data_IF_791628729510
#
_entry.id   IF_791628729510
#
_cell.length_a   1.000
_cell.length_b   1.000
_cell.length_c   1.000
_cell.angle_alpha   90.00
_cell.angle_beta   90.00
_cell.angle_gamma   90.00
#
_symmetry.space_group_name_H-M   'P 1'
#
loop_
_entity.id
_entity.type
_entity.pdbx_description
1 polymer ?
#
# COMPACT_ATOMS: atom_id res chain seq x y z
N UNK A 1 37.39 32.36 49.95
CA UNK A 1 36.28 31.71 50.92
C UNK A 1 36.55 30.43 49.97
N UNK A 2 36.47 28.93 50.75
CA UNK A 2 36.00 28.40 51.83
C UNK A 2 35.03 28.54 52.02
N UNK A 3 33.95 27.54 52.11
CA UNK A 3 33.93 25.54 52.62
C UNK A 3 32.45 25.28 52.60
N UNK A 4 32.12 23.95 52.60
CA UNK A 4 32.80 22.77 52.38
C UNK A 4 31.71 21.90 52.86
N UNK A 5 31.90 20.53 52.09
CA UNK A 5 31.04 18.72 52.86
C UNK A 5 30.02 19.18 52.60
N UNK A 6 29.12 18.08 52.06
CA UNK A 6 29.23 16.38 51.92
C UNK A 6 28.09 16.01 53.14
N UNK A 7 27.50 14.47 53.28
CA UNK A 7 26.08 14.27 53.22
C UNK A 7 25.41 13.88 54.70
N UNK A 8 25.48 12.02 54.32
CA UNK A 8 24.81 11.42 55.17
C UNK A 8 23.51 10.86 55.38
N UNK A 9 23.17 9.78 54.75
CA UNK A 9 22.87 8.44 55.86
C UNK A 9 21.23 8.55 56.24
N UNK A 10 20.51 7.19 55.95
CA UNK A 10 20.69 5.79 56.19
C UNK A 10 19.57 5.43 55.21
N UNK A 11 19.17 3.86 55.17
CA UNK A 11 19.26 2.68 54.88
C UNK A 11 18.66 1.49 54.45
N UNK A 12 18.73 0.10 53.97
CA UNK A 12 19.48 -0.43 54.43
C UNK A 12 19.26 -2.12 55.04
N UNK A 13 19.30 -3.00 54.44
CA UNK A 13 19.39 -4.19 54.77
C UNK A 13 17.93 -4.99 55.46
N UNK A 14 17.49 -6.34 55.17
CA UNK A 14 17.49 -7.75 54.83
C UNK A 14 16.59 -8.28 53.79
N UNK A 15 16.54 -9.20 53.15
CA UNK A 15 16.93 -10.46 53.15
C UNK A 15 16.18 -11.66 54.08
N UNK A 16 15.70 -12.81 54.38
CA UNK A 16 16.01 -13.83 53.07
C UNK A 16 14.38 -14.46 52.92
N UNK A 17 14.41 -16.27 52.76
CA UNK A 17 14.70 -16.74 51.27
C UNK A 17 14.06 -18.10 51.62
N UNK A 18 13.33 -18.63 50.36
CA UNK A 18 13.09 -19.94 49.79
C UNK A 18 12.42 -21.29 50.23
N UNK A 19 12.04 -21.90 49.47
CA UNK A 19 11.24 -23.33 49.68
C UNK A 19 9.75 -23.64 49.66
N UNK A 20 8.97 -24.35 49.00
CA UNK A 20 9.49 -25.36 47.77
C UNK A 20 8.92 -26.75 48.49
N UNK A 21 8.06 -27.64 47.61
CA UNK A 21 7.58 -29.08 47.84
C UNK A 21 5.91 -28.98 48.35
N UNK A 22 4.87 -29.62 48.81
CA UNK A 22 4.58 -30.45 46.86
C UNK A 22 4.05 -32.10 47.65
N UNK A 23 3.03 -32.28 46.93
CA UNK A 23 2.62 -33.73 47.36
C UNK A 23 1.19 -33.90 47.38
N UNK A 24 0.30 -34.69 45.73
CA UNK A 24 -0.33 -35.60 45.94
C UNK A 24 -1.40 -36.17 46.41
N UNK A 25 -2.88 -36.49 46.40
CA UNK A 25 -3.17 -37.49 45.71
C UNK A 25 -4.94 -36.63 44.87
N UNK A 26 -5.03 -37.59 44.11
CA UNK A 26 -5.34 -38.94 43.60
C UNK A 26 -6.74 -39.42 44.26
N UNK A 27 -8.14 -39.94 43.44
CA UNK A 27 -7.91 -40.39 42.13
C UNK A 27 -9.34 -40.76 42.05
N UNK A 28 -10.33 -41.16 40.69
CA UNK A 28 -9.82 -41.26 39.40
C UNK A 28 -11.26 -40.68 38.38
N UNK A 29 -11.86 -41.13 37.28
CA UNK A 29 -11.37 -42.26 36.68
C UNK A 29 -12.68 -42.17 35.13
N UNK A 30 -11.87 -42.43 34.21
CA UNK A 30 -11.06 -43.43 33.15
C UNK A 30 -10.86 -44.27 31.81
N UNK A 31 -9.88 -43.80 31.61
CA UNK A 31 -9.23 -44.77 30.47
C UNK A 31 -9.91 -45.18 29.48
N UNK A 32 -8.84 -45.60 28.45
CA UNK A 32 -8.26 -45.15 27.13
C UNK A 32 -8.39 -45.74 25.58
N UNK A 33 -7.64 -45.34 24.60
CA UNK A 33 -6.49 -45.86 24.32
C UNK A 33 -5.73 -44.79 23.11
N UNK A 34 -4.66 -44.36 22.77
CA UNK A 34 -3.35 -44.74 22.64
C UNK A 34 -3.06 -45.81 21.18
N UNK A 35 -2.01 -45.41 20.47
CA UNK A 35 -0.29 -45.35 20.70
C UNK A 35 -0.05 -44.71 19.69
N UNK A 36 1.62 -43.74 19.58
CA UNK A 36 2.43 -43.90 18.51
C UNK A 36 3.87 -44.65 18.67
N UNK A 37 4.96 -44.63 18.45
CA UNK A 37 5.64 -43.35 17.42
C UNK A 37 6.14 -43.69 15.68
N UNK A 38 6.58 -43.28 14.73
CA UNK A 38 7.91 -42.53 14.82
C UNK A 38 9.02 -41.94 14.92
N UNK A 39 9.58 -42.16 14.20
CA UNK A 39 11.09 -41.54 14.09
C UNK A 39 12.42 -42.33 13.38
N UNK A 40 13.57 -41.47 12.67
CA UNK A 40 15.14 -41.84 12.12
C UNK A 40 15.05 -42.80 10.94
N UNK A 41 15.63 -41.73 9.70
CA UNK A 41 17.61 -42.00 9.71
C UNK A 41 17.72 -43.06 8.65
N UNK A 42 18.09 -42.69 7.48
CA UNK A 42 19.25 -43.39 6.64
C UNK A 42 20.03 -44.70 6.28
N UNK A 43 20.03 -45.20 5.59
CA UNK A 43 20.53 -45.90 4.76
C UNK A 43 21.23 -46.27 3.42
N UNK A 44 21.88 -45.84 3.36
CA UNK A 44 23.19 -46.10 1.75
C UNK A 44 23.27 -47.65 1.42
N UNK A 45 23.27 -48.31 -0.11
CA UNK A 45 24.30 -48.81 -0.49
C UNK A 45 24.21 -50.26 -1.29
N UNK A 46 24.56 -49.99 -2.63
CA UNK A 46 24.28 -51.05 -3.47
C UNK A 46 23.08 -51.10 -4.58
N UNK A 47 23.02 -51.63 -5.69
CA UNK A 47 24.03 -51.39 -6.75
C UNK A 47 24.20 -52.42 -7.57
N UNK A 48 23.50 -52.59 -8.57
CA UNK A 48 23.70 -54.24 -9.54
C UNK A 48 23.35 -53.68 -11.02
N UNK A 49 23.91 -54.22 -12.04
CA UNK A 49 23.49 -53.75 -13.54
C UNK A 49 23.12 -55.15 -13.94
N UNK A 50 22.29 -55.49 -14.90
CA UNK A 50 22.46 -56.44 -15.90
C UNK A 50 21.77 -56.07 -16.57
N UNK A 51 22.49 -56.05 -18.10
CA UNK A 51 22.10 -55.46 -19.67
C UNK A 51 21.83 -56.44 -20.29
N UNK A 52 20.53 -56.93 -21.45
CA UNK A 52 20.46 -57.85 -22.56
C UNK A 52 20.07 -57.18 -23.85
N UNK A 53 20.43 -57.45 -24.68
CA UNK A 53 20.21 -57.80 -26.16
C UNK A 53 19.32 -56.16 -26.66
N UNK A 54 20.22 -55.45 -27.53
CA UNK A 54 19.68 -54.79 -28.71
C UNK A 54 19.14 -55.51 -30.07
N UNK A 55 18.15 -55.00 -30.46
CA UNK A 55 17.93 -55.34 -32.09
C UNK A 55 17.79 -53.77 -32.67
N UNK A 56 18.09 -53.38 -33.49
CA UNK A 56 18.35 -52.40 -34.84
C UNK A 56 17.02 -51.89 -35.66
N UNK A 57 16.39 -50.99 -35.01
CA UNK A 57 15.19 -50.21 -35.81
C UNK A 57 15.33 -48.81 -36.43
N UNK A 58 15.15 -48.42 -38.27
CA UNK A 58 15.85 -47.50 -38.42
C UNK A 58 14.73 -46.37 -38.37
N UNK A 59 15.30 -45.30 -38.22
CA UNK A 59 14.42 -43.80 -38.64
C UNK A 59 13.25 -43.55 -37.81
N UNK A 60 13.37 -42.40 -36.83
CA UNK A 60 12.14 -41.39 -37.19
C UNK A 60 12.20 -40.46 -36.00
N UNK A 61 13.11 -39.84 -36.42
CA UNK A 61 13.79 -38.61 -35.02
C UNK A 61 12.39 -38.06 -34.10
N UNK A 62 11.27 -38.55 -33.24
CA UNK A 62 10.61 -37.87 -32.43
C UNK A 62 11.42 -36.96 -31.69
N UNK A 63 12.24 -35.77 -31.51
CA UNK A 63 12.70 -35.18 -31.15
C UNK A 63 11.17 -34.26 -30.28
N UNK A 64 10.91 -34.40 -28.95
CA UNK A 64 10.18 -33.78 -28.22
C UNK A 64 10.52 -32.56 -28.17
N UNK A 65 9.60 -31.52 -28.66
CA UNK A 65 9.32 -30.16 -28.81
C UNK A 65 9.52 -29.88 -27.55
N UNK A 66 10.38 -29.54 -26.91
CA UNK A 66 10.31 -29.66 -24.87
C UNK A 66 9.78 -27.72 -24.88
N UNK A 67 8.62 -27.31 -25.54
CA UNK A 67 8.92 -26.37 -25.43
C UNK A 67 8.69 -25.32 -23.91
N UNK A 68 9.68 -25.84 -23.07
CA UNK A 68 9.62 -24.99 -21.85
C UNK A 68 9.48 -23.31 -21.99
N UNK A 69 8.44 -22.83 -21.83
CA UNK A 69 8.32 -21.90 -21.31
C UNK A 69 9.01 -21.28 -20.24
N UNK A 70 10.38 -20.81 -21.57
CA UNK A 70 11.29 -19.80 -20.75
C UNK A 70 10.86 -18.78 -20.29
N UNK A 71 10.49 -18.28 -19.56
CA UNK A 71 9.68 -17.06 -18.72
C UNK A 71 10.89 -15.58 -18.58
N UNK A 72 11.18 -15.20 -19.64
CA UNK A 72 12.86 -14.38 -19.85
C UNK A 72 12.93 -14.12 -18.01
N UNK A 73 14.42 -14.05 -18.19
CA UNK A 73 14.93 -14.00 -17.08
C UNK A 73 14.65 -12.48 -16.64
N UNK A 74 13.97 -12.16 -15.37
CA UNK A 74 14.40 -10.82 -14.96
C UNK A 74 15.22 -10.19 -14.29
N UNK A 75 15.31 -9.14 -14.56
CA UNK A 75 16.48 -8.02 -14.63
C UNK A 75 16.07 -7.44 -13.13
N UNK A 76 16.84 -8.18 -12.01
CA UNK A 76 16.78 -7.14 -10.41
C UNK A 76 17.55 -5.43 -10.44
N UNK A 77 17.10 -4.85 -10.45
CA UNK A 77 17.42 -3.32 -10.15
C UNK A 77 17.65 -2.95 -8.93
N UNK A 78 18.44 -3.66 -7.76
CA UNK A 78 18.11 -3.03 -6.30
C UNK A 78 18.78 -1.49 -6.04
N UNK A 79 17.89 -0.91 -5.59
CA UNK A 79 17.71 0.71 -5.08
C UNK A 79 19.39 0.68 -3.93
N UNK A 80 19.74 -0.64 -3.33
CA UNK A 80 21.42 -0.56 -2.78
C UNK A 80 22.09 -1.03 -3.62
N UNK A 81 22.18 -1.08 -4.86
CA UNK A 81 23.36 -1.44 -5.66
C UNK A 81 23.25 0.04 -6.46
N UNK A 82 22.94 1.29 -6.01
CA UNK A 82 23.05 2.43 -6.69
C UNK A 82 23.24 3.52 -5.02
N UNK A 83 23.48 2.93 -4.26
CA UNK A 83 24.20 3.54 -2.89
C UNK A 83 23.40 4.01 -1.94
N UNK A 84 21.71 3.20 -1.77
CA UNK A 84 21.07 3.71 -0.59
C UNK A 84 21.20 2.93 0.49
N UNK A 85 21.36 3.69 1.67
CA UNK A 85 21.66 3.58 2.55
C UNK A 85 20.59 2.88 3.64
N UNK A 86 19.04 2.80 3.20
CA UNK A 86 18.02 1.96 3.91
C UNK A 86 17.67 2.49 5.48
N UNK A 87 18.06 2.57 6.10
CA UNK A 87 18.24 3.49 7.66
C UNK A 87 16.78 3.98 8.02
N UNK A 88 16.20 5.16 7.04
CA UNK A 88 15.56 5.55 7.16
C UNK A 88 15.38 7.07 7.94
N UNK A 89 16.99 7.24 7.51
CA UNK A 89 17.54 8.62 7.94
C UNK A 89 18.07 9.24 6.91
N UNK A 90 19.54 8.85 6.08
CA UNK A 90 20.07 9.39 4.87
C UNK A 90 19.49 9.18 3.86
N UNK A 91 18.83 10.57 2.77
CA UNK A 91 18.31 10.84 2.01
C UNK A 91 18.61 9.71 0.59
N UNK A 92 17.49 9.09 0.72
CA UNK A 92 17.98 7.95 -0.49
C UNK A 92 17.08 8.31 -2.09
N UNK A 93 17.16 9.57 -2.20
CA UNK A 93 16.57 9.74 -3.37
C UNK A 93 17.35 9.36 -4.79
N UNK A 94 18.59 9.81 -4.40
CA UNK A 94 19.27 10.21 -5.67
C UNK A 94 19.67 8.54 -6.03
N UNK A 95 19.43 7.61 -5.07
CA UNK A 95 19.68 6.13 -5.11
C UNK A 95 18.57 5.66 -6.24
N UNK A 96 17.42 6.00 -5.55
CA UNK A 96 16.20 5.86 -6.26
C UNK A 96 15.97 6.45 -7.31
N UNK A 97 16.41 7.47 -7.93
CA UNK A 97 16.33 7.65 -9.15
C UNK A 97 16.87 7.28 -9.98
N UNK A 98 18.62 6.94 -9.79
CA UNK A 98 19.18 6.01 -10.42
C UNK A 98 18.86 4.93 -11.10
N UNK A 99 18.53 3.88 -10.00
CA UNK A 99 17.95 2.74 -10.08
C UNK A 99 16.99 2.95 -10.67
N UNK A 100 15.73 3.55 -10.60
CA UNK A 100 14.67 3.89 -11.66
C UNK A 100 14.98 4.06 -13.43
N UNK A 101 15.55 5.10 -13.64
CA UNK A 101 16.57 5.44 -14.71
C UNK A 101 16.94 4.32 -15.54
N UNK A 102 17.52 3.74 -14.81
CA UNK A 102 18.34 1.86 -15.24
C UNK A 102 16.93 1.05 -15.28
N UNK A 103 16.04 0.78 -14.77
CA UNK A 103 15.18 -0.09 -14.54
C UNK A 103 14.54 0.36 -15.67
N UNK A 104 13.45 1.48 -15.60
CA UNK A 104 13.01 1.83 -16.79
C UNK A 104 13.55 1.83 -18.09
N UNK A 105 14.90 1.76 -18.46
CA UNK A 105 15.97 1.62 -19.43
C UNK A 105 16.00 0.45 -20.47
N UNK A 106 15.53 -1.03 -19.28
CA UNK A 106 15.26 -1.74 -19.32
C UNK A 106 14.63 -2.89 -19.45
N UNK A 107 14.25 -4.16 -20.44
CA UNK A 107 13.28 -5.20 -20.86
C UNK A 107 12.88 -6.24 -19.98
N UNK A 108 11.72 -6.24 -19.14
CA UNK A 108 11.93 -7.27 -18.35
C UNK A 108 12.32 -7.25 -16.80
N UNK A 109 13.02 -5.79 -16.73
CA UNK A 109 13.47 -5.75 -15.79
C UNK A 109 12.49 -5.82 -14.23
N UNK A 110 13.08 -5.78 -12.98
CA UNK A 110 12.31 -5.42 -11.78
C UNK A 110 13.16 -4.46 -10.95
N UNK A 111 12.69 -3.15 -11.02
CA UNK A 111 13.23 -2.24 -9.87
C UNK A 111 12.84 -2.26 -8.73
N UNK A 112 13.63 -2.72 -7.53
CA UNK A 112 13.41 -3.59 -6.19
C UNK A 112 13.64 -2.22 -4.77
N UNK A 113 12.76 -2.91 -4.41
CA UNK A 113 13.31 -2.09 -2.96
C UNK A 113 13.05 -3.38 -2.07
N UNK A 114 14.29 -3.47 -1.29
CA UNK A 114 14.08 -4.70 -0.60
C UNK A 114 13.25 -4.55 0.43
N UNK A 115 12.82 -5.83 1.06
CA UNK A 115 12.40 -6.29 2.52
C UNK A 115 13.50 -5.81 3.78
N UNK A 116 12.86 -5.41 4.75
CA UNK A 116 13.21 -5.33 6.03
C UNK A 116 14.18 -3.88 6.08
N UNK A 117 14.14 -3.29 4.90
CA UNK A 117 15.04 -2.21 4.87
C UNK A 117 13.62 -0.84 4.57
N UNK A 118 14.15 0.62 5.12
CA UNK A 118 13.82 1.66 4.97
C UNK A 118 14.23 2.79 4.88
N UNK A 119 13.16 3.31 3.68
CA UNK A 119 14.38 4.28 2.67
C UNK A 119 13.73 5.71 2.53
N UNK A 120 14.46 6.80 2.89
CA UNK A 120 14.02 8.16 3.04
C UNK A 120 14.07 9.14 1.80
N UNK A 121 13.00 9.20 1.02
CA UNK A 121 12.74 9.43 -0.50
C UNK A 121 11.96 11.02 -0.03
N UNK A 122 12.84 11.50 -1.01
CA UNK A 122 11.93 13.67 -1.59
C UNK A 122 11.10 12.93 -1.96
N UNK A 123 10.70 14.76 -2.23
CA UNK A 123 9.46 14.80 -3.10
C UNK A 123 9.86 13.91 -4.47
N UNK A 124 9.52 12.98 -5.15
CA UNK A 124 10.23 11.96 -6.66
C UNK A 124 9.95 12.14 -7.29
N UNK A 125 9.54 12.02 -8.86
CA UNK A 125 9.22 11.99 -9.84
C UNK A 125 9.66 10.57 -10.79
N UNK A 126 9.15 9.88 -10.62
CA UNK A 126 9.09 8.20 -11.48
C UNK A 126 8.58 8.44 -13.04
N UNK A 127 9.25 9.05 -14.12
CA UNK A 127 8.81 9.38 -15.54
C UNK A 127 9.24 8.02 -16.41
N UNK A 128 8.26 7.43 -17.02
CA UNK A 128 8.38 6.81 -18.47
C UNK A 128 8.34 7.67 -19.29
N UNK A 129 8.34 7.22 -20.73
CA UNK A 129 8.29 5.81 -20.93
C UNK A 129 9.05 4.60 -20.89
N UNK A 130 9.19 3.46 -20.38
CA UNK A 130 9.68 2.43 -19.66
C UNK A 130 9.31 1.56 -20.69
N UNK A 131 10.43 0.23 -20.81
CA UNK A 131 10.79 -0.56 -21.43
C UNK A 131 9.56 -1.67 -20.92
N UNK A 132 9.36 -2.47 -21.82
CA UNK A 132 9.03 -3.50 -21.25
C UNK A 132 8.55 -4.67 -20.90
N UNK A 133 7.40 -4.90 -19.81
CA UNK A 133 7.32 -5.83 -18.60
C UNK A 133 8.17 -5.27 -17.09
N UNK A 134 8.33 -3.85 -17.06
CA UNK A 134 8.79 -3.29 -15.63
C UNK A 134 7.95 -4.10 -14.87
N UNK A 135 8.53 -4.49 -13.71
CA UNK A 135 7.77 -4.44 -12.35
C UNK A 135 8.70 -3.28 -11.26
N UNK A 136 7.55 -2.77 -10.55
CA UNK A 136 8.15 -1.98 -9.27
C UNK A 136 8.02 -2.87 -7.73
N UNK A 137 9.11 -4.00 -7.65
CA UNK A 137 8.82 -4.59 -6.39
C UNK A 137 9.49 -4.06 -4.81
N UNK A 138 8.50 -3.44 -4.40
CA UNK A 138 8.17 -2.62 -2.86
C UNK A 138 8.22 -3.66 -2.09
N UNK A 139 9.23 -4.32 -1.23
CA UNK A 139 8.75 -5.22 -0.17
C UNK A 139 9.37 -4.42 0.70
N UNK A 140 10.26 -3.33 1.15
CA UNK A 140 10.92 -2.64 1.86
C UNK A 140 9.72 -1.56 2.39
N UNK A 141 10.23 -0.45 3.00
CA UNK A 141 9.69 0.87 3.69
C UNK A 141 9.77 1.73 2.75
N UNK A 142 9.17 2.74 1.97
CA UNK A 142 9.97 3.90 1.57
C UNK A 142 8.99 4.58 2.45
N UNK A 143 9.72 6.21 3.15
CA UNK A 143 9.34 6.88 4.18
C UNK A 143 9.38 8.94 3.33
N UNK A 144 8.38 9.58 3.53
CA UNK A 144 8.35 10.70 3.68
C UNK A 144 9.37 11.49 4.37
N UNK A 145 10.23 12.67 4.07
CA UNK A 145 10.43 13.48 5.08
C UNK A 145 9.40 14.02 5.97
N UNK A 146 9.43 14.24 6.95
CA UNK A 146 8.53 14.75 8.24
C UNK A 146 8.02 16.16 8.12
N UNK A 147 9.36 16.93 8.10
CA UNK A 147 9.30 18.62 8.36
C UNK A 147 8.66 19.12 6.72
N UNK A 148 7.26 20.04 6.99
CA UNK A 148 6.99 20.58 5.79
C UNK A 148 7.70 21.67 5.85
N UNK A 149 8.63 22.41 5.96
CA UNK A 149 9.42 23.50 5.59
C UNK A 149 10.48 22.70 4.63
N UNK A 150 10.84 21.88 4.59
CA UNK A 150 12.20 20.84 4.04
C UNK A 150 11.76 20.65 3.05
N UNK A 151 9.95 20.44 2.53
CA UNK A 151 9.71 19.91 0.89
C UNK A 151 9.78 20.77 0.14
N UNK A 152 10.26 20.38 -1.24
CA UNK A 152 10.30 21.10 -2.37
C UNK A 152 9.19 21.72 -2.44
N UNK A 153 9.13 23.06 -2.84
CA UNK A 153 7.84 23.68 -3.10
C UNK A 153 7.37 23.67 -4.30
N UNK A 154 8.66 22.96 -5.54
CA UNK A 154 8.13 22.50 -7.30
C UNK A 154 7.09 21.73 -6.93
N UNK A 155 7.27 20.61 -5.89
CA UNK A 155 6.72 18.97 -5.47
C UNK A 155 5.54 19.66 -4.26
N UNK A 156 5.63 20.71 -3.64
CA UNK A 156 4.33 21.05 -2.75
C UNK A 156 3.18 19.82 -2.83
N UNK A 157 2.53 19.88 -4.09
CA UNK A 157 1.49 18.79 -4.00
C UNK A 157 1.61 17.16 -4.26
N UNK A 158 2.71 16.83 -4.02
CA UNK A 158 2.76 15.42 -4.08
C UNK A 158 4.50 14.98 -3.98
N UNK A 159 4.26 13.14 -3.31
CA UNK A 159 5.42 13.26 -2.77
C UNK A 159 5.77 11.94 -3.95
N UNK A 160 5.53 10.43 -3.61
CA UNK A 160 5.93 9.43 -5.21
C UNK A 160 5.04 9.51 -6.26
N UNK A 161 5.55 10.36 -7.30
CA UNK A 161 4.68 10.55 -8.62
C UNK A 161 5.38 9.88 -9.43
N UNK A 162 4.40 8.83 -9.73
CA UNK A 162 4.84 7.86 -11.14
C UNK A 162 4.20 8.45 -12.51
N UNK A 163 4.35 8.58 -13.46
CA UNK A 163 3.81 8.80 -14.44
C UNK A 163 4.53 8.69 -16.38
N UNK A 164 3.52 8.55 -17.34
CA UNK A 164 3.88 8.06 -18.28
C UNK A 164 4.44 6.71 -18.67
N UNK A 165 3.60 5.97 -17.20
CA UNK A 165 3.53 4.54 -17.31
C UNK A 165 2.81 3.50 -18.27
N UNK A 166 3.62 2.45 -18.82
CA UNK A 166 1.98 1.41 -19.67
C UNK A 166 2.60 0.15 -19.77
N UNK A 167 1.73 -0.67 -18.92
CA UNK A 167 1.84 -1.88 -18.85
C UNK A 167 2.43 -2.57 -17.40
N UNK A 168 2.93 -1.23 -16.43
CA UNK A 168 3.98 -1.54 -15.59
C UNK A 168 3.19 -2.48 -14.30
N UNK A 169 3.56 -3.23 -13.81
CA UNK A 169 3.10 -3.73 -12.44
C UNK A 169 3.96 -3.12 -11.17
N UNK A 170 3.01 -2.80 -9.97
CA UNK A 170 3.74 -1.86 -8.65
C UNK A 170 3.29 -3.17 -7.44
N UNK A 171 4.00 -3.55 -6.70
CA UNK A 171 3.77 -4.24 -5.73
C UNK A 171 5.14 -4.84 -4.99
N UNK A 172 4.43 -5.47 -3.97
CA UNK A 172 5.42 -6.46 -3.22
C UNK A 172 5.21 -6.24 -1.69
N UNK A 173 3.94 -6.00 -0.81
CA UNK A 173 3.68 -6.11 0.80
C UNK A 173 4.14 -4.87 1.37
N UNK A 174 5.31 -4.25 0.49
CA UNK A 174 6.17 -3.17 1.29
C UNK A 174 4.85 -2.14 1.79
N UNK A 175 5.89 -1.03 2.06
CA UNK A 175 4.87 0.35 3.15
C UNK A 175 5.38 1.54 2.25
N UNK A 176 4.48 2.29 2.05
CA UNK A 176 4.92 3.38 1.98
C UNK A 176 3.99 4.69 2.72
N UNK A 177 4.77 4.88 3.30
CA UNK A 177 4.78 6.38 5.19
C UNK A 177 4.97 7.60 4.87
N UNK A 178 4.15 8.40 4.27
CA UNK A 178 3.82 9.37 4.12
C UNK A 178 4.60 10.52 5.04
N UNK A 179 4.41 10.02 6.87
CA UNK A 179 5.34 10.56 8.15
C UNK A 179 4.22 11.95 8.56
N UNK A 180 2.71 11.97 8.24
CA UNK A 180 2.27 13.24 8.09
C UNK A 180 1.87 13.90 9.13
N UNK A 181 2.49 13.60 10.17
CA UNK A 181 2.34 14.10 11.51
C UNK A 181 2.74 15.00 11.62
N UNK A 182 3.67 15.71 11.61
CA UNK A 182 3.62 17.31 11.35
C UNK A 182 3.04 18.15 10.56
N UNK A 183 2.97 17.57 9.45
CA UNK A 183 1.54 18.39 8.44
C UNK A 183 0.21 18.38 9.09
N UNK A 184 -0.17 17.49 9.66
CA UNK A 184 -1.61 17.32 10.46
C UNK A 184 -1.21 18.62 11.54
N UNK A 185 -0.23 18.74 12.55
CA UNK A 185 0.32 19.73 13.10
C UNK A 185 0.10 21.31 13.13
N UNK A 186 0.44 21.22 12.14
CA UNK A 186 0.27 22.62 11.23
C UNK A 186 -0.78 22.69 10.20
N UNK A 187 -1.78 21.92 10.02
CA UNK A 187 -3.28 22.08 9.41
C UNK A 187 -4.04 22.79 9.98
N UNK A 188 -4.72 23.82 9.50
CA UNK A 188 -5.88 24.24 9.71
C UNK A 188 -6.97 24.07 10.79
N UNK A 189 -7.17 22.95 10.33
CA UNK A 189 -8.00 21.78 11.03
C UNK A 189 -7.88 22.12 12.57
N UNK A 190 -6.24 21.85 12.75
CA UNK A 190 -5.76 21.53 14.41
C UNK A 190 -5.82 23.20 14.67
N UNK A 191 -5.03 24.14 14.30
CA UNK A 191 -4.39 25.39 14.04
C UNK A 191 -4.76 26.28 13.52
N UNK A 192 -6.48 26.37 13.71
CA UNK A 192 -7.30 27.81 12.95
C UNK A 192 -7.27 28.71 13.02
N UNK A 193 -5.65 29.28 14.06
CA UNK A 193 -5.46 30.31 13.01
C UNK A 193 -4.50 30.52 11.78
N UNK A 194 -4.14 28.90 11.15
CA UNK A 194 -3.78 29.17 9.91
C UNK A 194 -4.26 29.16 8.62
N UNK A 195 -4.38 30.42 7.56
CA UNK A 195 -5.63 29.88 6.87
C UNK A 195 -5.60 28.38 6.15
N UNK A 196 -6.71 27.93 6.02
CA UNK A 196 -7.22 26.85 5.25
C UNK A 196 -7.26 27.06 3.58
N UNK A 197 -6.81 28.25 2.92
CA UNK A 197 -6.40 28.95 1.60
C UNK A 197 -4.99 28.86 2.04
N UNK A 198 -3.98 28.07 1.56
CA UNK A 198 -2.63 28.49 1.59
C UNK A 198 -1.78 27.07 2.02
N UNK A 199 -2.39 26.33 2.94
CA UNK A 199 -1.93 25.22 3.39
C UNK A 199 -2.29 23.96 2.25
N UNK A 200 -0.75 23.84 1.58
CA UNK A 200 -0.47 22.51 0.67
C UNK A 200 -0.13 21.26 1.17
N UNK A 201 -0.63 20.00 1.64
CA UNK A 201 0.02 18.87 1.94
C UNK A 201 0.20 17.79 1.09
N UNK A 202 1.29 17.45 0.65
CA UNK A 202 1.42 16.48 -0.26
C UNK A 202 0.60 15.52 -0.39
N UNK A 203 -0.12 14.81 -1.56
CA UNK A 203 -0.22 13.32 -2.02
C UNK A 203 1.17 12.49 -2.06
N UNK A 204 0.60 11.33 -0.84
CA UNK A 204 1.45 10.01 -0.60
C UNK A 204 2.11 9.68 -2.62
N UNK A 205 1.11 8.53 -2.55
CA UNK A 205 1.37 7.95 -4.17
C UNK A 205 0.23 8.51 -5.34
N UNK A 206 1.15 8.27 -6.66
CA UNK A 206 0.22 9.56 -7.34
C UNK A 206 0.53 8.65 -8.96
N UNK A 207 -0.48 7.76 -9.12
CA UNK A 207 -0.21 7.37 -10.97
C UNK A 207 -1.07 8.49 -11.98
N UNK A 208 0.15 8.95 -12.89
CA UNK A 208 -0.71 10.15 -13.62
C UNK A 208 -0.28 10.00 -15.19
N UNK A 209 -1.09 10.25 -16.22
CA UNK A 209 -0.92 10.10 -17.50
C UNK A 209 -0.20 8.72 -17.79
N UNK A 210 -1.36 7.98 -17.15
CA UNK A 210 -0.24 6.31 -17.67
C UNK A 210 -1.78 5.28 -17.92
N UNK A 211 -1.00 3.94 -18.66
CA UNK A 211 -1.97 2.97 -18.96
C UNK A 211 -1.91 1.65 -18.69
N UNK A 212 -2.86 0.62 -18.38
CA UNK A 212 -2.60 -0.71 -18.16
C UNK A 212 -1.66 -1.23 -16.92
N UNK A 213 -1.73 0.33 -15.88
CA UNK A 213 -1.05 -0.25 -14.87
C UNK A 213 -1.40 -0.87 -13.68
N UNK A 214 -1.50 -1.89 -13.08
CA UNK A 214 -1.66 -2.75 -11.40
C UNK A 214 -0.63 -2.59 -10.45
N UNK A 215 -1.64 -2.03 -9.41
CA UNK A 215 -0.86 -2.06 -7.91
C UNK A 215 -1.54 -2.57 -7.21
N UNK A 216 -0.88 -3.28 -6.77
CA UNK A 216 -1.10 -4.94 -5.61
C UNK A 216 -0.06 -5.07 -4.58
N UNK A 217 -1.08 -5.39 -3.46
CA UNK A 217 -0.45 -5.71 -1.99
C UNK A 217 0.93 -4.43 -1.57
N UNK A 218 -0.07 -3.17 -0.95
CA UNK A 218 0.94 -2.48 -0.59
C UNK A 218 -0.45 -2.10 0.63
N UNK A 219 1.27 -1.60 1.59
CA UNK A 219 0.44 -0.22 2.49
C UNK A 219 0.58 1.08 2.47
N UNK A 220 -0.50 2.16 2.49
CA UNK A 220 0.33 2.69 1.88
C UNK A 220 -0.37 3.77 3.90
N UNK A 221 0.40 4.42 4.34
CA UNK A 221 0.04 5.02 5.20
C UNK A 221 0.48 6.32 5.99
N UNK A 222 -0.18 6.94 6.88
CA UNK A 222 0.34 8.25 6.84
C UNK A 222 0.68 9.43 6.26
N UNK A 223 -0.31 9.99 5.28
CA UNK A 223 -0.07 10.48 4.34
C UNK A 223 -0.14 12.00 4.67
N UNK A 224 -0.02 12.80 4.57
CA UNK A 224 0.34 14.23 4.89
C UNK A 224 -1.03 15.20 4.06
N UNK A 225 -1.73 14.51 2.93
CA UNK A 225 -3.06 14.54 2.78
C UNK A 225 -3.58 13.52 2.35
N UNK A 226 -3.71 13.07 0.85
CA UNK A 226 -4.31 12.31 0.20
C UNK A 226 -3.23 10.87 -0.02
N UNK A 227 -3.72 9.59 0.46
CA UNK A 227 -2.28 8.35 0.25
C UNK A 227 -2.45 8.48 -0.93
N UNK A 228 -3.67 8.56 -1.78
CA UNK A 228 -3.38 7.39 -3.43
C UNK A 228 -4.29 7.88 -4.15
N UNK A 229 -3.74 9.14 -5.25
CA UNK A 229 -4.14 9.75 -6.54
C UNK A 229 -4.11 8.65 -8.14
N UNK A 230 -5.07 8.85 -8.47
CA UNK A 230 -5.02 7.97 -9.97
C UNK A 230 -5.66 9.01 -10.69
N UNK A 231 -4.89 9.71 -11.78
CA UNK A 231 -4.96 10.74 -12.45
C UNK A 231 -4.76 11.02 -14.05
N UNK A 232 -5.44 11.41 -14.96
CA UNK A 232 -5.51 11.52 -16.66
C UNK A 232 -5.08 9.95 -17.38
N UNK A 233 -5.57 8.88 -16.85
CA UNK A 233 -4.86 7.54 -16.87
C UNK A 233 -6.43 6.40 -17.39
N UNK A 234 -5.49 5.32 -17.75
CA UNK A 234 -6.76 4.18 -18.09
C UNK A 234 -5.85 3.23 -17.92
N UNK A 235 -6.84 2.02 -17.68
CA UNK A 235 -6.28 0.33 -17.79
C UNK A 235 -6.10 0.06 -16.25
N UNK A 236 -6.27 0.81 -15.22
CA UNK A 236 -5.52 0.61 -14.00
C UNK A 236 -6.31 -0.24 -13.02
N UNK A 237 -5.82 -1.14 -12.79
CA UNK A 237 -6.33 -2.12 -11.26
C UNK A 237 -5.78 -2.26 -10.25
N UNK A 238 -5.99 -1.69 -9.09
CA UNK A 238 -5.61 -1.54 -7.76
C UNK A 238 -6.40 -2.85 -7.54
N UNK A 239 -5.15 -3.93 -6.50
CA UNK A 239 -6.06 -4.43 -5.15
C UNK A 239 -5.03 -5.08 -4.61
N UNK A 240 -5.78 -5.55 -3.06
CA UNK A 240 -5.14 -5.67 -1.61
C UNK A 240 -4.28 -4.20 -1.38
N UNK A 241 -4.51 -3.47 -1.52
CA UNK A 241 -3.73 -2.27 -1.15
C UNK A 241 -4.27 -1.54 0.08
N UNK A 242 -3.47 -1.72 1.29
CA UNK A 242 -3.91 -1.30 2.55
C UNK A 242 -3.91 0.20 2.79
N UNK A 243 -5.04 1.32 2.81
CA UNK A 243 -4.79 2.80 3.25
C UNK A 243 -4.49 2.70 4.76
N UNK A 244 -4.02 3.53 5.39
CA UNK A 244 -3.66 3.89 6.99
C UNK A 244 -3.68 5.08 6.96
N UNK A 245 -4.52 5.37 8.75
CA UNK A 245 -3.33 6.76 9.40
C UNK A 245 -4.08 6.74 10.56
N UNK A 246 -3.54 7.59 11.66
CA UNK A 246 -3.84 6.92 12.96
C UNK A 246 -5.59 8.07 13.35
N UNK A 247 -6.21 7.17 14.28
CA UNK A 247 -7.45 7.79 13.97
C UNK A 247 -7.44 9.38 14.39
N UNK A 248 -6.77 10.38 14.96
CA UNK A 248 -7.11 11.74 15.74
C UNK A 248 -6.32 12.52 14.19
N UNK A 249 -5.80 12.01 12.83
CA UNK A 249 -5.50 12.77 11.84
C UNK A 249 -6.33 13.62 10.44
N UNK A 250 -6.13 14.76 11.02
CA UNK A 250 -6.91 15.59 10.20
C UNK A 250 -6.62 15.25 8.36
N UNK A 251 -7.71 15.55 7.70
CA UNK A 251 -7.13 15.52 6.38
C UNK A 251 -6.70 14.28 5.47
N UNK A 252 -6.76 13.03 6.06
CA UNK A 252 -6.00 11.58 5.45
C UNK A 252 -7.21 11.03 4.46
N UNK A 253 -7.20 11.42 3.03
CA UNK A 253 -7.87 11.27 2.03
C UNK A 253 -7.88 9.72 1.43
N UNK A 254 -8.56 8.78 1.05
CA UNK A 254 -8.01 7.55 1.11
C UNK A 254 -7.34 7.29 -0.82
N UNK A 255 -8.64 6.82 -1.09
CA UNK A 255 -7.88 7.26 -3.01
C UNK A 255 -8.82 8.00 -3.54
N UNK A 256 -8.21 8.74 -4.54
CA UNK A 256 -9.10 9.72 -5.17
C UNK A 256 -8.54 9.02 -6.96
N UNK A 257 -10.05 9.26 -7.34
CA UNK A 257 -9.66 9.19 -8.94
C UNK A 257 -9.84 10.18 -9.73
N UNK A 258 -9.16 10.76 -10.79
CA UNK A 258 -9.75 12.02 -11.72
C UNK A 258 -9.54 11.78 -12.80
N UNK A 259 -9.79 12.47 -13.90
CA UNK A 259 -9.87 12.39 -15.27
C UNK A 259 -9.13 10.90 -16.12
N UNK A 260 -9.55 9.78 -15.32
CA UNK A 260 -9.12 8.37 -16.18
C UNK A 260 -10.30 7.66 -15.49
N UNK A 261 -10.14 6.31 -16.88
CA UNK A 261 -10.78 5.42 -17.56
C UNK A 261 -10.43 4.34 -16.75
N UNK A 262 -11.12 3.31 -17.36
CA UNK A 262 -10.50 1.60 -17.00
C UNK A 262 -10.24 1.31 -15.56
N UNK A 263 -10.61 2.03 -14.83
CA UNK A 263 -10.08 1.82 -13.09
C UNK A 263 -10.87 0.63 -12.45
N UNK A 264 -10.57 -0.09 -11.72
CA UNK A 264 -10.83 -1.48 -11.13
C UNK A 264 -10.07 -1.06 -9.25
N UNK A 265 -10.80 -1.01 -8.42
CA UNK A 265 -10.45 -1.59 -7.00
C UNK A 265 -10.94 -2.73 -6.41
N UNK A 266 -10.33 -3.77 -6.02
CA UNK A 266 -10.20 -4.81 -5.13
C UNK A 266 -9.59 -5.01 -4.34
N UNK A 267 -10.11 -6.05 -2.79
CA UNK A 267 -9.77 -6.56 -2.02
C UNK A 267 -8.99 -4.97 -1.09
N UNK A 268 -8.87 -3.48 -1.18
CA UNK A 268 -8.44 -2.82 -0.49
C UNK A 268 -9.16 -2.35 1.26
N UNK A 269 -8.14 -2.39 1.69
CA UNK A 269 -8.58 -1.55 3.32
C UNK A 269 -8.31 -0.47 3.45
N UNK A 270 -9.24 0.86 4.07
CA UNK A 270 -8.83 1.94 4.06
C UNK A 270 -9.74 1.93 5.73
N UNK A 271 -8.70 2.60 5.83
CA UNK A 271 -8.78 3.04 7.66
C UNK A 271 -7.70 4.20 8.03
N UNK A 272 -8.49 5.49 7.04
CA UNK A 272 -7.99 6.32 7.52
C UNK A 272 -8.83 7.68 8.60
N UNK A 273 -7.95 8.24 9.52
CA UNK A 273 -8.87 8.43 10.79
C UNK A 273 -9.11 10.45 10.63
N UNK A 274 -9.99 10.37 11.66
CA UNK A 274 -10.31 12.16 11.76
C UNK A 274 -11.43 12.57 10.53
N UNK A 275 -11.55 14.24 10.91
CA UNK A 275 -12.48 14.76 10.35
C UNK A 275 -12.33 15.48 8.76
N UNK A 276 -13.42 14.94 7.89
CA UNK A 276 -13.69 15.11 6.84
C UNK A 276 -13.78 16.94 6.53
N UNK A 277 -13.26 17.48 5.63
CA UNK A 277 -13.62 18.95 5.44
C UNK A 277 -14.64 19.05 4.71
N UNK A 278 -15.21 18.06 3.51
CA UNK A 278 -16.09 18.13 2.93
C UNK A 278 -17.42 17.25 3.64
N UNK A 279 -18.87 17.50 3.13
CA UNK A 279 -19.38 16.10 3.96
C UNK A 279 -18.87 14.61 3.34
N UNK A 280 -19.05 14.86 2.17
CA UNK A 280 -18.43 13.60 1.74
C UNK A 280 -17.16 13.56 2.13
N UNK A 281 -16.87 12.05 2.97
CA UNK A 281 -15.57 11.81 3.74
C UNK A 281 -15.35 10.08 2.61
N UNK A 282 -15.82 9.87 1.83
CA UNK A 282 -15.40 8.81 1.08
C UNK A 282 -16.06 9.12 -0.42
N UNK A 283 -15.31 9.24 -1.30
CA UNK A 283 -16.14 10.08 -2.18
C UNK A 283 -15.52 9.38 -3.52
N UNK A 284 -16.40 8.15 -4.41
CA UNK A 284 -15.76 7.20 -5.03
C UNK A 284 -16.15 8.56 -6.68
N UNK A 285 -15.51 9.16 -7.13
CA UNK A 285 -15.60 9.89 -8.57
C UNK A 285 -15.84 9.67 -9.62
N UNK A 286 -15.93 8.36 -10.35
CA UNK A 286 -15.79 7.65 -11.55
C UNK A 286 -17.08 8.12 -12.50
N UNK A 287 -16.59 7.60 -13.46
CA UNK A 287 -17.11 8.30 -15.55
C UNK A 287 -18.13 7.37 -15.62
N UNK A 288 -19.34 8.14 -15.91
CA UNK A 288 -20.48 7.38 -16.55
C UNK A 288 -19.95 6.42 -17.57
N UNK A 289 -19.07 6.60 -18.42
CA UNK A 289 -18.34 6.18 -19.55
C UNK A 289 -17.48 4.71 -19.24
N UNK A 290 -16.90 4.99 -17.69
CA UNK A 290 -16.07 3.68 -17.40
C UNK A 290 -16.14 3.92 -15.56
N UNK A 291 -17.75 3.20 -15.12
CA UNK A 291 -17.90 2.98 -13.79
C UNK A 291 -16.41 2.23 -13.21
N UNK A 292 -16.25 2.99 -11.86
CA UNK A 292 -15.93 1.97 -10.62
C UNK A 292 -16.30 0.51 -10.10
N UNK A 293 -15.80 -0.68 -10.20
CA UNK A 293 -16.52 -1.45 -10.06
C UNK A 293 -15.43 -3.06 -9.22
N UNK A 294 -16.75 -3.41 -8.02
CA UNK A 294 -15.89 -4.36 -7.32
C UNK A 294 -15.33 -3.83 -5.96
N UNK A 295 -15.77 -2.43 -5.64
CA UNK A 295 -15.44 -1.77 -4.71
C UNK A 295 -15.38 -2.46 -3.36
N UNK A 296 -14.67 -2.70 -2.58
CA UNK A 296 -15.00 -3.43 -1.21
C UNK A 296 -14.61 -2.81 0.31
N UNK A 297 -15.73 -2.68 0.62
CA UNK A 297 -15.54 -1.92 2.35
C UNK A 297 -15.08 -2.79 3.27
N UNK A 298 -14.14 -2.64 4.24
CA UNK A 298 -14.30 -3.03 5.47
C UNK A 298 -13.51 -2.14 6.26
N UNK A 299 -14.16 -2.09 7.98
CA UNK A 299 -13.42 -1.34 9.41
C UNK A 299 -13.13 0.01 8.71
N UNK A 300 -14.18 0.69 8.04
CA UNK A 300 -14.20 2.40 7.90
C UNK A 300 -14.22 3.18 9.25
N UNK A 301 -13.78 3.84 9.55
CA UNK A 301 -14.82 5.07 10.80
C UNK A 301 -13.98 5.86 10.52
N UNK A 302 -14.94 6.82 9.90
CA UNK A 302 -14.71 8.37 8.98
C UNK A 302 -15.93 9.34 9.78
N UNK A 303 -15.41 10.02 10.34
CA UNK A 303 -17.00 10.83 11.53
C UNK A 303 -16.40 13.02 11.36
N UNK A 304 -17.30 13.78 11.39
CA UNK A 304 -17.08 14.67 11.46
C UNK A 304 -17.32 15.25 12.88
N UNK A 305 -16.16 16.70 12.88
CA UNK A 305 -17.32 17.03 14.69
C UNK A 305 -18.76 17.29 14.87
N UNK A 306 -19.09 17.79 13.62
CA UNK A 306 -20.59 17.80 13.23
C UNK A 306 -21.55 17.03 13.19
N UNK A 307 -21.22 15.53 12.97
CA UNK A 307 -22.06 14.18 13.04
C UNK A 307 -22.19 13.84 11.34
N UNK A 308 -22.18 14.99 9.88
CA UNK A 308 -22.87 14.34 8.94
C UNK A 308 -21.74 14.31 7.61
N UNK A 309 -20.86 13.04 8.05
CA UNK A 309 -19.95 12.58 7.55
C UNK A 309 -21.17 11.94 6.49
N UNK A 310 -20.60 11.57 5.12
CA UNK A 310 -21.34 11.07 4.35
C UNK A 310 -20.93 10.17 3.20
N UNK A 311 -20.85 9.45 1.58
CA UNK A 311 -20.31 8.25 1.43
C UNK A 311 -21.16 8.82 -0.40
N UNK A 312 -19.97 9.55 -0.96
CA UNK A 312 -20.45 10.33 -2.34
C UNK A 312 -19.58 9.00 -3.72
N UNK A 313 -20.94 8.57 -4.23
CA UNK A 313 -20.37 7.74 -5.11
C UNK A 313 -21.02 7.67 -6.87
N UNK A 314 -20.08 8.55 -7.49
CA UNK A 314 -20.48 8.83 -8.96
C UNK A 314 -20.41 7.37 -10.03
N UNK A 315 -20.96 6.74 -10.33
CA UNK A 315 -20.64 5.57 -11.16
C UNK A 315 -19.84 4.59 -10.75
N UNK A 316 -20.13 4.07 -9.25
CA UNK A 316 -19.10 2.87 -8.47
C UNK A 316 -20.07 2.70 -7.91
N UNK A 317 -19.33 0.77 -8.14
CA UNK A 317 -20.88 -0.24 -7.70
C UNK A 317 -19.08 -1.31 -6.89
N UNK A 318 -20.46 -1.53 -5.37
CA UNK A 318 -19.60 -2.67 -4.65
C UNK A 318 -19.84 -2.62 -3.44
N UNK A 319 -20.19 -3.05 -2.49
CA UNK A 319 -20.57 -3.91 -1.14
C UNK A 319 -19.18 -3.60 0.43
N UNK A 320 -19.94 -3.15 1.32
CA UNK A 320 -19.43 -2.93 2.37
C UNK A 320 -19.92 -3.89 3.75
N UNK A 321 -18.78 -4.45 4.41
CA UNK A 321 -19.16 -5.54 5.45
C UNK A 321 -18.47 -5.32 7.08
N UNK A 322 -18.99 -5.77 8.15
CA UNK A 322 -18.30 -5.48 9.00
C UNK A 322 -18.62 -4.06 9.54
N UNK A 323 -17.50 -2.94 10.22
CA UNK A 323 -17.92 -2.06 10.64
C UNK A 323 -17.63 -0.66 9.42
N UNK A 324 -18.72 -0.19 8.87
CA UNK A 324 -18.38 1.16 8.12
C UNK A 324 -18.83 2.26 8.55
N UNK A 325 -18.25 3.46 8.64
CA UNK A 325 -18.73 5.26 8.70
C UNK A 325 -18.07 5.85 8.23
N UNK A 326 -18.91 6.66 7.16
CA UNK A 326 -20.66 6.83 6.82
C UNK A 326 -20.45 5.77 6.31
N UNK A 327 -21.99 5.37 6.24
CA UNK A 327 -22.68 3.93 5.74
C UNK A 327 -21.82 4.47 3.76
N UNK A 328 -22.09 3.41 3.27
CA UNK A 328 -21.64 3.36 2.26
C UNK A 328 -22.67 2.87 0.56
N UNK A 329 -23.72 2.92 1.37
CA UNK A 329 -25.24 2.47 0.83
C UNK A 329 -24.74 3.02 -0.71
N UNK A 330 -24.36 4.04 -1.33
CA UNK A 330 -24.75 4.49 -2.82
C UNK A 330 -23.22 3.33 -3.67
N UNK A 331 -22.63 2.27 -3.02
CA UNK A 331 -21.88 1.53 -3.55
C UNK A 331 -22.95 0.10 -4.07
N UNK A 332 -23.51 -0.20 -3.46
CA UNK A 332 -24.72 -1.14 -3.68
C UNK A 332 -25.79 -1.27 -4.95
N UNK A 333 -25.12 -2.18 -5.72
CA UNK A 333 -26.14 -1.89 -6.56
C UNK A 333 -27.53 -2.23 -6.58
N UNK A 334 -28.19 -1.23 -6.79
CA UNK A 334 -29.95 -1.31 -6.51
C UNK A 334 -30.45 -1.85 -7.69
N UNK A 335 -29.99 -1.84 -9.25
CA UNK A 335 -30.58 -1.81 -10.40
C UNK A 335 -30.86 -0.36 -10.59
N UNK A 336 -30.46 0.45 -10.30
CA UNK A 336 -31.14 2.11 -10.62
C UNK A 336 -29.62 2.91 -10.71
N UNK A 337 -28.87 2.35 -10.08
CA UNK A 337 -27.36 3.40 -10.23
C UNK A 337 -26.54 2.80 -11.38
N UNK A 338 -27.53 3.41 -12.51
CA UNK A 338 -26.71 2.84 -14.16
C UNK A 338 -26.25 4.07 -14.19
N UNK A 339 -24.85 3.88 -14.40
CA UNK A 339 -23.78 4.88 -15.05
C UNK A 339 -24.48 5.44 -16.94
N UNK A 340 -24.68 6.67 -16.74
CA UNK A 340 -25.08 7.51 -17.94
C UNK A 340 -26.60 7.63 -17.95
N UNK A 341 -27.31 7.01 -16.93
CA UNK A 341 -29.23 7.07 -17.03
C UNK A 341 -28.91 9.29 -16.03
N UNK A 342 -28.42 10.18 -17.05
CA UNK A 342 -29.15 11.03 -17.02
C UNK A 342 -29.82 11.48 -16.13
N UNK A 343 -30.06 12.39 -15.40
CA UNK A 343 -31.06 12.45 -14.82
C UNK A 343 -32.07 14.10 -15.86
N UNK A 344 -33.11 13.10 -16.41
CA UNK A 344 -34.38 14.18 -17.18
C UNK A 344 -35.11 14.85 -16.16
N UNK A 345 -33.99 15.70 -15.02
CA UNK A 345 -35.27 16.71 -14.40
C UNK A 345 -35.79 17.64 -15.08
N UNK A 346 -36.43 17.69 -15.90
CA UNK A 346 -37.32 18.37 -16.02
C UNK A 346 -37.46 20.15 -15.72
N UNK A 347 -36.40 20.73 -15.63
CA UNK A 347 -36.71 22.02 -15.34
C UNK A 347 -35.45 22.47 -16.08
N UNK A 348 -35.46 23.47 -17.38
CA UNK A 348 -35.46 24.30 -18.43
C UNK A 348 -34.78 25.29 -17.75
N UNK A 349 -33.25 24.75 -17.39
CA UNK A 349 -32.09 26.49 -16.64
C UNK A 349 -31.06 25.94 -17.23
N UNK A 350 -30.29 26.70 -18.47
CA UNK A 350 -29.19 26.92 -18.22
C UNK A 350 -27.82 25.66 -18.66
N UNK A 351 -27.39 25.34 -19.51
CA UNK A 351 -26.63 23.97 -19.77
C UNK A 351 -24.85 24.76 -19.15
N UNK A 352 -24.78 24.32 -18.14
CA UNK A 352 -23.11 24.83 -17.67
C UNK A 352 -22.06 23.29 -18.03
N UNK A 353 -21.20 23.22 -19.05
CA UNK A 353 -20.21 22.48 -19.04
C UNK A 353 -19.41 22.11 -17.78
N UNK A 354 -19.28 20.90 -16.94
CA UNK A 354 -18.93 20.76 -15.94
C UNK A 354 -17.46 20.70 -15.99
N UNK A 355 -17.02 22.11 -16.33
CA UNK A 355 -14.83 22.16 -16.25
C UNK A 355 -14.88 21.79 -14.93
N UNK A 356 -14.68 20.91 -14.22
CA UNK A 356 -13.53 20.37 -12.98
C UNK A 356 -14.59 21.01 -12.02
N UNK A 357 -13.44 19.68 -10.91
CA UNK A 357 -13.93 19.73 -9.27
C UNK A 357 -12.88 18.88 -8.67
N UNK A 358 -11.98 19.64 -8.68
CA UNK A 358 -11.09 19.66 -7.47
C UNK A 358 -11.58 19.74 -6.10
N UNK A 359 -11.41 19.05 -5.46
CA UNK A 359 -11.72 19.38 -3.95
C UNK A 359 -10.35 20.23 -2.65
#
# INVERSE_FOLDING_TARGET
MKKVFSPLISAVIVLLVLAQMGGYRADSSGIPLAFGPSWWEDMELWGEEEGLGGEAGTELDFMPTMWSSQRAARIPVNVDSFGAAGDGVMDDTQAFLSAWDKACSLKNAVFLVPEQRRYLVNATRFRGPCESNLIVQISGTIVAPDEPSDWDPKNSRVWLYFSKLKGVRIQGGGVIDGSGSKWWASSCKIKKTNPCRGSVAPTALTIDWSSGVRVQDLTIQSAQQIHFTIYRSDTIRISEVRVRSPPDSPNTDGIHISDSTNVAIQNVQIGTGGTSSSREAMKFACSDTVPCSNIVLNNINLGREDGTAETFCNCAMGFDYGFVKPAADCLRDDGKSRCGAGQDDDQKGTLHPIHHTEL
#
